data_IF_028133201931
#
_entry.id   IF_028133201931
#
_cell.length_a   1.000
_cell.length_b   1.000
_cell.length_c   1.000
_cell.angle_alpha   90.00
_cell.angle_beta   90.00
_cell.angle_gamma   90.00
#
_symmetry.space_group_name_H-M   'P 1'
#
loop_
_entity.id
_entity.type
_entity.pdbx_description
1 polymer ?
#
# COMPACT_ATOMS: atom_id res chain seq x y z
N UNK A 1 -12.39 10.48 2.59
CA UNK A 1 -12.51 9.14 2.05
C UNK A 1 -11.23 8.30 2.49
N UNK A 2 -9.91 8.76 2.57
CA UNK A 2 -8.99 7.73 3.01
C UNK A 2 -9.24 7.94 4.48
N UNK A 3 -8.97 8.73 4.74
CA UNK A 3 -9.22 9.07 6.60
C UNK A 3 -9.95 7.35 7.34
N UNK A 4 -11.59 7.69 6.57
CA UNK A 4 -11.98 6.70 6.68
C UNK A 4 -11.76 5.45 6.63
N UNK A 5 -10.87 5.37 5.80
CA UNK A 5 -10.47 3.65 5.01
C UNK A 5 -9.50 2.95 6.30
N UNK A 6 -8.35 4.44 6.64
CA UNK A 6 -7.66 4.29 7.61
C UNK A 6 -7.94 3.92 8.80
N UNK A 7 -8.69 4.76 9.43
CA UNK A 7 -9.83 5.03 10.86
C UNK A 7 -10.41 3.63 11.06
N UNK A 8 -11.31 2.99 9.89
CA UNK A 8 -11.69 1.84 10.08
C UNK A 8 -11.04 0.67 10.59
N UNK A 9 -9.91 0.48 9.40
CA UNK A 9 -9.02 -0.75 9.36
C UNK A 9 -8.61 -0.65 10.45
N UNK A 10 -7.31 0.18 11.01
CA UNK A 10 -7.29 0.56 12.40
C UNK A 10 -8.18 0.43 13.78
N UNK A 11 -9.09 0.40 13.09
CA UNK A 11 -10.41 0.25 14.56
C UNK A 11 -10.50 -1.20 14.55
N UNK A 12 -10.61 -2.08 13.80
CA UNK A 12 -10.75 -3.73 13.35
C UNK A 12 -9.17 -3.75 14.41
N UNK A 13 -8.32 -3.46 13.90
CA UNK A 13 -7.31 -4.54 14.34
C UNK A 13 -6.99 -4.18 16.12
N UNK A 14 -7.49 -2.87 16.31
CA UNK A 14 -8.05 -2.49 17.83
C UNK A 14 -9.03 -3.58 18.59
N UNK A 15 -9.87 -3.56 17.76
CA UNK A 15 -11.21 -4.50 18.33
C UNK A 15 -10.71 -5.98 18.18
N UNK A 16 -9.96 -6.46 17.22
CA UNK A 16 -9.52 -8.06 17.29
C UNK A 16 -8.69 -8.12 18.61
N UNK A 17 -7.54 -7.26 18.85
CA UNK A 17 -6.38 -7.04 19.83
C UNK A 17 -7.17 -7.20 20.95
N UNK A 18 -8.51 -6.44 21.46
CA UNK A 18 -8.90 -6.29 22.65
C UNK A 18 -9.80 -7.57 23.09
N UNK A 19 -10.77 -8.05 21.64
CA UNK A 19 -11.59 -9.80 22.20
C UNK A 19 -10.80 -10.64 22.22
N UNK A 20 -9.17 -10.76 21.46
CA UNK A 20 -8.23 -11.69 21.67
C UNK A 20 -7.72 -12.03 23.19
N UNK A 21 -7.23 -10.88 23.82
CA UNK A 21 -6.52 -10.77 24.82
C UNK A 21 -6.55 -9.54 25.72
N UNK A 22 -7.96 -9.09 26.03
CA UNK A 22 -8.07 -8.23 27.03
C UNK A 22 -7.95 -6.89 26.28
N UNK A 23 -7.48 -6.09 28.10
CA UNK A 23 -6.61 -4.70 28.15
C UNK A 23 -5.72 -4.80 27.22
N UNK A 24 -4.82 -6.00 27.86
CA UNK A 24 -3.30 -5.76 27.21
C UNK A 24 -3.43 -5.96 25.58
N UNK A 25 -4.00 -6.98 25.08
CA UNK A 25 -4.45 -6.77 23.63
C UNK A 25 -4.85 -5.39 23.10
N UNK A 26 -5.59 -4.86 23.57
CA UNK A 26 -5.82 -3.85 23.24
C UNK A 26 -5.05 -2.62 22.87
N UNK A 27 -4.15 -2.64 23.82
CA UNK A 27 -3.03 -2.07 24.20
C UNK A 27 -1.94 -2.27 22.95
N UNK A 28 -1.48 -3.38 22.81
CA UNK A 28 -0.48 -4.01 21.80
C UNK A 28 -1.19 -3.22 20.55
N UNK A 29 -2.53 -3.85 20.01
CA UNK A 29 -2.87 -3.95 18.74
C UNK A 29 -2.81 -2.37 18.37
N UNK A 30 -3.27 -0.90 19.73
CA UNK A 30 -2.86 0.07 18.83
C UNK A 30 -1.64 0.28 19.09
N UNK A 31 -0.78 0.52 19.71
CA UNK A 31 0.55 0.32 19.37
C UNK A 31 1.19 -0.03 17.84
N UNK A 32 0.68 -1.46 17.84
CA UNK A 32 1.40 -1.78 16.48
C UNK A 32 0.51 -1.41 15.62
N UNK A 33 -0.88 -0.75 15.12
CA UNK A 33 -1.40 -0.53 14.28
C UNK A 33 -1.08 1.43 13.88
N UNK A 34 -0.48 1.98 14.99
CA UNK A 34 -0.14 3.10 14.96
C UNK A 34 1.45 3.17 14.34
N UNK A 35 2.18 1.98 15.07
CA UNK A 35 3.11 1.82 14.69
C UNK A 35 3.05 1.59 12.67
N UNK A 36 2.24 0.91 12.80
CA UNK A 36 2.70 0.28 11.19
C UNK A 36 1.86 1.43 10.05
N UNK A 37 0.99 2.25 10.65
CA UNK A 37 0.60 3.34 9.90
C UNK A 37 1.29 4.60 9.48
N UNK A 38 2.38 4.76 10.70
CA UNK A 38 3.27 5.21 10.45
C UNK A 38 4.71 4.82 10.15
N UNK A 39 4.87 3.91 9.82
CA UNK A 39 5.99 3.05 8.80
C UNK A 39 5.80 3.35 7.17
N UNK A 40 4.41 2.18 7.12
CA UNK A 40 3.82 2.57 5.89
C UNK A 40 3.25 3.97 5.42
N UNK A 41 2.83 5.27 5.61
CA UNK A 41 3.04 6.61 5.77
C UNK A 41 4.71 7.35 4.95
N UNK A 42 5.28 6.45 5.75
CA UNK A 42 6.57 7.30 5.59
C UNK A 42 7.46 6.64 4.36
N UNK A 43 7.50 4.83 4.23
CA UNK A 43 8.10 4.27 3.46
C UNK A 43 7.31 4.06 2.40
N UNK A 44 5.95 4.23 2.21
CA UNK A 44 5.19 3.36 1.23
C UNK A 44 5.91 3.59 -0.40
N UNK A 45 6.47 4.43 -0.67
CA UNK A 45 7.30 4.50 -2.10
C UNK A 45 8.49 3.58 -2.10
N UNK A 46 9.24 3.85 -1.20
CA UNK A 46 10.61 2.55 -0.82
C UNK A 46 9.85 0.81 -1.05
N UNK A 47 8.32 1.10 -0.25
CA UNK A 47 8.54 -0.48 -0.55
C UNK A 47 7.61 -0.59 -2.15
N UNK A 48 6.87 -0.20 -2.41
CA UNK A 48 6.53 0.05 -3.82
C UNK A 48 7.82 -0.19 -4.53
N UNK A 49 8.58 0.38 -4.81
CA UNK A 49 9.84 0.63 -5.43
C UNK A 49 10.79 -0.78 -5.40
N UNK A 50 10.78 -1.21 -4.43
CA UNK A 50 11.04 -2.91 -3.83
C UNK A 50 10.70 -4.24 -4.25
N UNK A 51 9.52 -3.71 -4.06
CA UNK A 51 8.67 -4.97 -4.58
C UNK A 51 8.83 -4.82 -6.21
N UNK A 52 9.00 -4.17 -6.73
CA UNK A 52 9.18 -4.00 -8.05
C UNK A 52 10.89 -4.05 -8.70
N UNK A 53 11.72 -4.44 -7.62
CA UNK A 53 13.27 -4.46 -7.84
C UNK A 53 13.91 -3.03 -8.98
N UNK A 54 12.94 -1.82 -8.80
CA UNK A 54 12.45 -0.74 -9.27
C UNK A 54 14.45 0.16 -8.86
N UNK A 55 14.76 0.26 -10.04
CA UNK A 55 16.68 1.33 -9.90
C UNK A 55 16.34 2.37 -10.30
N UNK A 56 17.04 3.83 -9.49
CA UNK A 56 16.90 4.66 -10.00
C UNK A 56 17.18 5.26 -11.47
N UNK A 57 16.38 5.90 -12.29
CA UNK A 57 17.03 6.50 -13.37
C UNK A 57 17.28 7.87 -13.38
N UNK A 58 18.54 8.40 -14.53
CA UNK A 58 18.77 9.93 -14.86
C UNK A 58 18.40 10.56 -16.22
N UNK A 59 18.79 11.58 -16.37
CA UNK A 59 18.05 12.18 -17.86
C UNK A 59 19.67 11.93 -18.53
N UNK A 60 20.71 10.90 -18.19
CA UNK A 60 21.38 10.55 -18.76
C UNK A 60 21.25 8.73 -19.68
N UNK A 61 20.73 8.23 -18.39
CA UNK A 61 20.13 6.74 -18.34
C UNK A 61 18.78 6.48 -19.41
N UNK A 62 18.32 7.79 -19.26
CA UNK A 62 16.38 7.83 -19.83
C UNK A 62 16.03 9.28 -20.28
N UNK A 63 16.74 9.63 -21.34
CA UNK A 63 16.60 11.28 -21.85
C UNK A 63 15.39 11.39 -22.07
N UNK A 64 14.23 10.45 -22.87
CA UNK A 64 13.41 10.93 -23.62
C UNK A 64 12.27 11.03 -22.37
N UNK A 65 12.20 9.42 -21.53
CA UNK A 65 11.39 9.69 -20.42
C UNK A 65 11.50 10.38 -19.26
N UNK A 66 12.88 11.02 -19.30
CA UNK A 66 13.33 12.31 -18.43
C UNK A 66 12.75 13.68 -18.81
N UNK A 67 12.32 13.88 -20.11
CA UNK A 67 12.10 15.02 -20.57
C UNK A 67 10.65 15.20 -20.96
N UNK A 68 9.77 13.75 -20.93
CA UNK A 68 8.58 13.41 -21.06
C UNK A 68 7.57 13.95 -19.64
N UNK A 69 8.59 12.85 -18.57
CA UNK A 69 8.35 13.62 -17.10
C UNK A 69 8.12 15.02 -16.56
N UNK A 70 9.04 15.71 -17.18
CA UNK A 70 9.49 16.84 -16.85
C UNK A 70 8.55 18.02 -17.37
N UNK A 71 7.88 17.89 -18.55
CA UNK A 71 7.43 18.31 -19.63
C UNK A 71 5.78 18.25 -18.80
N UNK A 72 5.34 16.67 -18.26
CA UNK A 72 4.36 16.74 -17.55
C UNK A 72 3.97 17.78 -16.06
N UNK A 73 5.31 17.29 -15.57
CA UNK A 73 4.98 18.02 -14.13
C UNK A 73 5.17 19.22 -14.35
N UNK A 74 5.77 20.49 -15.42
CA UNK A 74 5.78 21.59 -15.24
C UNK A 74 3.89 22.00 -15.68
N UNK A 75 3.54 21.39 -16.83
CA UNK A 75 2.46 21.58 -17.14
C UNK A 75 1.43 21.56 -15.75
N UNK A 76 1.89 19.93 -15.10
CA UNK A 76 0.66 20.67 -13.83
C UNK A 76 1.26 21.72 -12.22
N UNK A 77 2.25 22.27 -12.79
CA UNK A 77 2.91 22.99 -11.98
C UNK A 77 3.42 22.71 -10.57
N UNK A 78 3.48 21.51 -10.67
CA UNK A 78 4.12 20.29 -9.78
C UNK A 78 5.86 20.15 -10.03
N UNK A 79 6.78 19.50 -8.90
CA UNK A 79 8.03 19.26 -8.89
C UNK A 79 8.03 18.14 -9.83
N UNK A 80 9.55 18.34 -10.49
CA UNK A 80 9.87 16.53 -11.19
C UNK A 80 10.16 15.59 -9.70
N UNK A 81 9.23 14.48 -10.74
CA UNK A 81 9.35 13.07 -8.97
C UNK A 81 10.57 12.79 -9.99
N UNK A 82 11.14 11.06 -8.93
CA UNK A 82 11.83 10.71 -9.06
C UNK A 82 11.52 9.76 -9.83
N UNK A 83 12.58 9.42 -11.34
CA UNK A 83 12.20 8.47 -11.79
C UNK A 83 12.70 7.21 -11.31
N UNK A 84 12.24 6.23 -11.59
CA UNK A 84 12.43 4.59 -11.55
C UNK A 84 12.09 3.88 -12.87
N UNK A 85 13.14 2.74 -12.92
CA UNK A 85 13.12 1.26 -14.15
C UNK A 85 13.26 0.21 -13.42
N UNK A 86 12.04 -0.75 -13.78
CA UNK A 86 12.03 -1.99 -13.28
C UNK A 86 12.44 -3.05 -14.36
N UNK A 87 13.19 -4.01 -14.06
CA UNK A 87 14.09 -4.99 -15.03
C UNK A 87 12.46 -6.11 -15.15
N UNK A 88 11.61 -5.59 -15.23
CA UNK A 88 10.61 -6.56 -15.23
C UNK A 88 9.71 -6.80 -16.97
N UNK A 89 9.58 -7.82 -17.49
CA UNK A 89 8.21 -7.73 -18.69
C UNK A 89 7.33 -7.36 -19.08
N UNK A 90 6.60 -7.04 -17.36
CA UNK A 90 5.30 -7.52 -17.37
C UNK A 90 4.79 -5.69 -17.67
N UNK A 91 4.44 -5.12 -18.49
CA UNK A 91 4.02 -3.95 -18.66
C UNK A 91 3.40 -3.28 -17.48
N UNK A 92 3.69 -2.62 -16.93
CA UNK A 92 3.20 -1.55 -15.60
C UNK A 92 4.04 -0.40 -15.72
N UNK A 93 3.41 0.75 -15.56
CA UNK A 93 3.82 1.94 -14.76
C UNK A 93 2.95 2.20 -13.60
N UNK A 94 3.44 3.19 -12.37
CA UNK A 94 3.07 3.38 -10.94
C UNK A 94 3.59 4.97 -10.70
N UNK A 95 2.89 5.68 -10.47
CA UNK A 95 3.51 6.65 -9.47
C UNK A 95 2.99 6.76 -7.98
N UNK A 96 3.96 7.12 -6.76
CA UNK A 96 4.06 6.79 -5.39
C UNK A 96 4.52 7.72 -5.10
N UNK A 97 4.57 7.46 -3.21
CA UNK A 97 4.96 8.55 -2.68
C UNK A 97 3.87 9.61 -2.08
N UNK A 98 3.76 10.00 -0.51
CA UNK A 98 3.28 10.52 0.70
C UNK A 98 3.39 11.86 -0.06
N UNK A 99 3.55 12.43 -0.89
CA UNK A 99 2.80 14.08 -1.43
C UNK A 99 3.99 14.38 -2.61
N UNK A 100 3.46 15.34 -3.58
CA UNK A 100 3.77 15.91 -4.80
C UNK A 100 5.31 16.32 -4.67
N UNK A 101 6.08 16.21 -3.66
CA UNK A 101 7.85 16.53 -3.39
C UNK A 101 8.47 15.29 -3.18
N UNK A 102 7.67 14.47 -2.58
CA UNK A 102 8.39 13.30 -2.32
C UNK A 102 7.87 11.88 -3.75
N UNK A 103 7.51 12.44 -4.52
CA UNK A 103 7.02 11.51 -5.83
C UNK A 103 8.06 10.83 -6.28
N UNK A 104 7.32 9.62 -6.41
CA UNK A 104 8.44 9.00 -7.64
C UNK A 104 7.26 8.16 -8.75
N UNK A 105 8.12 7.87 -9.94
CA UNK A 105 7.05 7.43 -11.00
C UNK A 105 8.33 6.13 -11.47
N UNK A 106 7.37 5.29 -11.76
CA UNK A 106 8.18 3.98 -12.02
C UNK A 106 7.24 3.61 -13.73
N UNK A 107 8.46 2.85 -14.38
CA UNK A 107 8.08 2.11 -15.36
C UNK A 107 8.81 1.17 -15.27
N UNK A 108 8.12 -0.36 -16.15
CA UNK A 108 9.03 -0.98 -16.10
C UNK A 108 9.12 -1.37 -17.37
N UNK A 109 10.77 -1.94 -18.05
CA UNK A 109 10.79 -2.49 -19.44
C UNK A 109 10.12 -2.85 -19.91
N UNK A 110 9.33 -3.70 -19.83
CA UNK A 110 7.68 -3.84 -20.39
C UNK A 110 7.12 -3.33 -20.88
N UNK A 111 6.68 -2.04 -20.27
CA UNK A 111 5.54 -0.95 -20.59
C UNK A 111 6.28 -0.23 -21.73
N UNK A 112 7.62 0.01 -21.32
CA UNK A 112 8.48 0.94 -22.41
C UNK A 112 8.92 0.51 -23.68
N UNK A 113 8.46 -0.97 -23.65
CA UNK A 113 9.16 -1.86 -25.07
C UNK A 113 7.40 -1.34 -25.80
N UNK A 114 6.54 -1.80 -25.20
CA UNK A 114 5.19 -2.26 -25.61
C UNK A 114 4.62 -0.84 -26.06
N UNK A 115 4.23 0.30 -25.51
CA UNK A 115 4.15 1.64 -26.00
C UNK A 115 5.12 2.55 -26.66
N UNK A 116 4.47 3.31 -27.15
CA UNK A 116 5.00 4.61 -28.33
C UNK A 116 5.04 5.62 -27.23
N UNK A 117 5.94 6.91 -27.71
CA UNK A 117 5.45 7.85 -26.92
C UNK A 117 4.84 8.59 -26.45
N UNK A 118 3.53 8.57 -27.30
CA UNK A 118 2.73 9.27 -27.20
C UNK A 118 1.38 8.33 -25.95
N UNK A 119 1.31 7.04 -26.41
CA UNK A 119 0.67 6.42 -25.51
C UNK A 119 1.37 5.97 -23.77
N UNK A 120 2.31 5.84 -23.74
CA UNK A 120 3.31 5.87 -22.49
C UNK A 120 3.20 7.36 -21.78
N UNK A 121 3.32 8.91 -22.54
CA UNK A 121 2.60 9.90 -21.90
C UNK A 121 1.16 9.88 -21.46
N UNK A 122 0.55 9.39 -22.29
CA UNK A 122 -0.30 9.57 -21.86
C UNK A 122 -0.95 8.36 -20.76
N UNK A 123 -0.30 7.62 -20.26
CA UNK A 123 -0.50 6.08 -18.58
C UNK A 123 0.46 7.47 -17.60
N UNK A 124 1.64 7.75 -18.19
CA UNK A 124 2.37 8.65 -17.12
C UNK A 124 2.22 9.86 -16.14
N UNK A 125 0.97 10.60 -17.68
CA UNK A 125 0.25 12.01 -16.72
C UNK A 125 -0.68 11.38 -15.96
N UNK A 126 -1.62 9.95 -16.60
CA UNK A 126 -2.36 9.67 -15.66
C UNK A 126 -2.00 9.32 -14.90
N UNK A 127 -1.39 8.21 -13.89
CA UNK A 127 -0.39 8.32 -12.87
C UNK A 127 -0.05 9.22 -11.73
N UNK A 128 0.29 10.08 -12.80
CA UNK A 128 0.71 11.45 -12.17
C UNK A 128 -0.42 12.38 -11.61
N UNK A 129 -1.54 12.40 -11.97
CA UNK A 129 -2.95 12.45 -11.58
C UNK A 129 -3.16 12.64 -10.15
N UNK A 130 -2.93 10.80 -10.03
CA UNK A 130 -2.98 10.10 -8.69
C UNK A 130 -2.14 10.88 -7.38
N UNK A 131 -1.03 11.13 -7.64
CA UNK A 131 0.16 11.51 -7.05
C UNK A 131 0.00 13.23 -6.51
N UNK A 132 -1.03 13.59 -7.86
CA UNK A 132 -1.03 14.91 -7.20
C UNK A 132 -2.62 15.13 -6.22
N UNK A 133 -3.35 14.11 -6.54
CA UNK A 133 -5.18 13.64 -5.85
C UNK A 133 -4.64 13.17 -4.53
N UNK A 134 -3.04 12.69 -4.47
CA UNK A 134 -2.79 12.26 -2.78
C UNK A 134 -3.87 10.45 -3.15
N UNK A 135 -3.95 10.10 -4.04
CA UNK A 135 -4.86 9.22 -3.93
C UNK A 135 -4.04 7.45 -3.78
N UNK A 136 -2.71 7.89 -3.76
CA UNK A 136 -1.23 6.52 -3.96
C UNK A 136 -1.25 6.05 -2.29
N UNK A 137 -1.33 7.14 -1.47
CA UNK A 137 -1.18 7.01 0.01
C UNK A 137 -1.94 6.08 0.62
N UNK A 138 -3.49 6.47 -0.39
CA UNK A 138 -4.75 5.58 0.53
C UNK A 138 -4.10 4.05 0.17
N UNK A 139 -4.09 3.71 -1.38
CA UNK A 139 -4.03 2.10 -1.59
C UNK A 139 -2.90 1.79 -0.95
N UNK A 140 -1.69 1.89 -0.78
CA UNK A 140 -0.51 1.67 -0.42
C UNK A 140 -0.43 1.06 1.34
N UNK A 141 -1.19 2.37 2.21
CA UNK A 141 -1.56 2.00 3.67
C UNK A 141 -2.89 1.02 3.40
N UNK A 142 -3.53 0.90 2.73
CA UNK A 142 -4.76 0.26 2.83
C UNK A 142 -4.56 -1.04 2.30
N UNK A 143 -3.78 -1.42 1.43
CA UNK A 143 -2.90 -2.99 1.76
C UNK A 143 -2.25 -3.43 2.95
N UNK A 144 -0.99 -2.68 3.22
CA UNK A 144 -0.39 -3.21 4.65
C UNK A 144 -1.30 -3.37 5.51
N UNK A 145 -2.45 -2.80 5.80
CA UNK A 145 -3.26 -2.76 7.07
C UNK A 145 -4.43 -3.70 6.79
N UNK A 146 -4.41 -4.52 5.31
CA UNK A 146 -5.37 -5.30 4.95
C UNK A 146 -4.25 -6.63 5.27
N UNK A 147 -3.29 -6.48 5.32
CA UNK A 147 -1.91 -7.92 5.28
C UNK A 147 -1.72 -7.85 6.80
N UNK A 148 -2.22 -6.87 7.39
CA UNK A 148 -2.27 -7.05 8.91
C UNK A 148 -2.86 -7.58 9.69
N UNK A 149 -4.15 -7.43 9.15
CA UNK A 149 -5.38 -8.10 9.11
C UNK A 149 -5.46 -9.46 8.93
N UNK A 150 -4.83 -9.77 8.04
CA UNK A 150 -5.03 -11.24 7.47
C UNK A 150 -3.94 -11.78 8.53
N UNK A 151 -2.50 -11.76 8.81
CA UNK A 151 -1.51 -12.51 10.21
C UNK A 151 -2.61 -12.23 10.99
N UNK A 152 -3.12 -11.60 11.40
CA UNK A 152 -3.82 -11.24 12.90
C UNK A 152 -4.53 -12.25 12.59
N UNK A 153 -5.86 -12.58 11.71
CA UNK A 153 -7.21 -13.39 11.38
C UNK A 153 -6.05 -14.26 11.73
N UNK A 154 -4.95 -14.80 10.75
CA UNK A 154 -4.47 -16.34 10.63
C UNK A 154 -3.83 -16.56 12.04
N UNK A 155 -3.19 -15.70 12.58
CA UNK A 155 -2.28 -15.96 14.20
C UNK A 155 -3.29 -16.18 15.03
N UNK A 156 -4.49 -15.67 14.90
CA UNK A 156 -5.99 -16.07 15.63
C UNK A 156 -6.43 -17.35 15.68
N UNK A 157 -6.50 -18.00 14.87
CA UNK A 157 -6.73 -19.48 13.76
C UNK A 157 -5.92 -20.50 14.48
N UNK A 158 -4.67 -20.31 15.04
CA UNK A 158 -3.73 -21.14 15.32
C UNK A 158 -3.57 -20.55 17.19
N UNK A 159 -3.68 -19.80 17.66
CA UNK A 159 -3.99 -19.67 19.10
C UNK A 159 -4.66 -20.22 19.58
N UNK A 160 -4.62 -21.53 20.66
CA UNK A 160 -5.66 -21.83 21.16
C UNK A 160 -6.22 -20.83 22.14
N UNK A 161 -7.01 -19.85 21.94
CA UNK A 161 -7.45 -19.25 22.83
C UNK A 161 -8.56 -20.04 24.04
N UNK A 162 -7.72 -20.60 24.87
CA UNK A 162 -8.42 -21.40 25.67
C UNK A 162 -9.06 -20.57 26.88
N UNK A 163 -10.12 -20.61 26.77
CA UNK A 163 -10.34 -20.22 28.61
C UNK A 163 -10.08 -21.31 29.28
N UNK A 164 -9.76 -21.27 30.51
CA UNK A 164 -9.34 -22.29 31.66
C UNK A 164 -10.59 -23.32 31.86
N UNK A 165 -11.49 -24.04 31.18
CA UNK A 165 -12.49 -25.27 30.82
C UNK A 165 -12.44 -25.67 29.82
N UNK A 166 -11.54 -26.81 29.32
CA UNK A 166 -11.60 -28.18 29.14
C UNK A 166 -12.20 -28.06 27.80
N UNK A 167 -12.44 -27.55 26.95
CA UNK A 167 -13.16 -27.64 25.50
C UNK A 167 -11.95 -26.94 24.55
N UNK A 168 -11.37 -27.78 23.66
CA UNK A 168 -10.61 -27.54 22.59
C UNK A 168 -11.87 -27.21 21.51
N UNK A 169 -12.78 -25.92 21.80
CA UNK A 169 -13.49 -25.41 20.88
C UNK A 169 -12.69 -24.12 20.04
N UNK A 170 -12.75 -23.62 18.93
CA UNK A 170 -12.28 -22.31 18.44
C UNK A 170 -13.84 -21.75 18.47
N UNK A 171 -13.83 -20.47 19.36
CA UNK A 171 -14.70 -19.26 19.38
C UNK A 171 -15.51 -18.70 18.27
N UNK A 172 -16.90 -19.13 17.64
CA UNK A 172 -17.60 -19.61 17.09
C UNK A 172 -17.85 -17.61 16.29
N UNK A 173 -17.61 -17.02 17.25
CA UNK A 173 -17.49 -15.49 16.98
C UNK A 173 -15.95 -14.90 16.29
N UNK A 174 -15.25 -15.39 16.67
CA UNK A 174 -13.40 -15.44 16.12
C UNK A 174 -13.89 -15.86 14.68
N UNK A 175 -14.20 -16.98 14.21
CA UNK A 175 -14.35 -17.76 12.99
C UNK A 175 -15.40 -16.73 12.01
N UNK A 176 -16.75 -16.42 12.56
CA UNK A 176 -17.63 -15.05 12.21
C UNK A 176 -16.94 -14.39 11.76
N UNK A 177 -15.89 -13.33 12.99
CA UNK A 177 -15.54 -12.20 12.40
C UNK A 177 -14.21 -12.12 11.24
N UNK A 178 -13.71 -13.33 11.26
CA UNK A 178 -12.74 -13.86 10.38
C UNK A 178 -13.15 -13.70 8.95
N UNK A 179 -14.36 -14.81 8.87
CA UNK A 179 -15.09 -14.75 7.67
C UNK A 179 -15.74 -13.48 6.97
N UNK A 180 -16.24 -12.90 7.93
CA UNK A 180 -16.77 -10.84 7.23
C UNK A 180 -15.37 -10.10 7.04
N UNK A 181 -14.27 -10.32 8.18
CA UNK A 181 -13.51 -9.41 7.78
C UNK A 181 -12.15 -10.00 6.41
N UNK A 182 -12.10 -10.90 6.29
CA UNK A 182 -11.45 -11.38 5.21
C UNK A 182 -11.88 -10.72 4.55
N UNK A 183 -12.69 -10.92 3.25
CA UNK A 183 -13.45 -10.45 2.15
C UNK A 183 -13.45 -9.18 2.27
N UNK A 184 -13.95 -8.44 3.06
CA UNK A 184 -13.85 -7.05 3.33
C UNK A 184 -12.40 -6.25 3.06
N UNK A 185 -11.32 -7.02 3.85
CA UNK A 185 -10.04 -6.55 3.38
C UNK A 185 -9.29 -6.83 1.59
N UNK A 186 -9.89 -8.34 1.27
CA UNK A 186 -9.62 -8.56 -0.01
C UNK A 186 -10.40 -7.37 -0.67
N UNK A 187 -11.72 -6.97 -0.64
CA UNK A 187 -12.61 -6.22 -1.25
C UNK A 187 -11.69 -4.51 -1.24
N UNK A 188 -11.45 -4.50 -0.67
CA UNK A 188 -9.87 -3.32 -0.06
C UNK A 188 -8.91 -2.57 -1.33
N UNK A 189 -8.07 -3.65 -1.38
CA UNK A 189 -7.07 -4.14 -2.28
C UNK A 189 -7.58 -3.79 -3.66
#
# INVERSE_FOLDING_TARGET
KPALLLGSLSAIIITLGGLLLGSTGLIIATLIALGMNGYSYFFSDKLALRSMRAYPVTSADQPQLYAMVGELAQRAGQPMPALYLSPTDQPNAFATGRSPRHAAVCCTEGIMALLDHRELRAVIGHELSHVYNRDILISSVAGALASIITVLANLAFFLPIGGSDGEDRPNPLVGLLLMIVGPVAAGLI
#
